data_IF_378896719522
#
_entry.id   IF_378896719522
#
_cell.length_a   1.000
_cell.length_b   1.000
_cell.length_c   1.000
_cell.angle_alpha   90.00
_cell.angle_beta   90.00
_cell.angle_gamma   90.00
#
_symmetry.space_group_name_H-M   'P 1'
#
loop_
_entity.id
_entity.type
_entity.pdbx_description
1 polymer ?
#
# COMPACT_ATOMS: atom_id res chain seq x y z
N UNK A 1 15.09 -23.44 -0.67
CA UNK A 1 14.13 -23.83 -0.16
C UNK A 1 13.13 -22.53 -0.44
N UNK A 2 12.33 -22.28 -1.45
CA UNK A 2 11.26 -20.42 -1.22
C UNK A 2 10.70 -20.63 -0.27
N UNK A 3 10.93 -19.40 0.91
CA UNK A 3 10.11 -19.22 1.95
C UNK A 3 8.88 -18.13 1.58
N UNK A 4 7.57 -18.79 1.55
CA UNK A 4 6.84 -18.22 1.67
C UNK A 4 6.19 -17.09 3.00
N UNK A 5 6.04 -15.97 2.81
CA UNK A 5 5.91 -15.58 4.27
C UNK A 5 4.70 -14.51 3.50
N UNK A 6 3.55 -14.16 4.88
CA UNK A 6 2.38 -13.02 4.71
C UNK A 6 3.26 -12.17 5.45
N UNK A 7 3.12 -10.83 4.86
CA UNK A 7 3.40 -9.44 5.86
C UNK A 7 2.59 -8.45 5.45
N UNK A 8 1.85 -7.88 6.04
CA UNK A 8 0.70 -6.54 5.93
C UNK A 8 -0.61 -7.54 4.92
N UNK A 9 -1.06 -8.70 4.78
CA UNK A 9 -2.18 -9.31 4.30
C UNK A 9 -1.61 -9.50 2.71
N UNK A 10 -0.41 -9.52 2.65
CA UNK A 10 0.08 -9.52 1.21
C UNK A 10 1.14 -11.09 1.30
N UNK A 11 1.14 -11.79 -0.15
CA UNK A 11 2.08 -12.90 0.23
C UNK A 11 3.25 -12.46 -0.48
N UNK A 12 4.36 -13.11 -0.17
CA UNK A 12 5.55 -12.50 -1.01
C UNK A 12 6.38 -14.16 -0.54
N UNK A 13 7.22 -13.48 -1.71
CA UNK A 13 8.66 -14.64 -1.83
C UNK A 13 9.84 -14.58 -1.29
N UNK A 14 10.41 -15.03 -0.53
CA UNK A 14 11.76 -15.23 -0.31
C UNK A 14 12.79 -15.63 -1.14
N UNK A 15 13.89 -14.70 -1.44
CA UNK A 15 15.25 -14.91 -2.42
C UNK A 15 15.99 -14.45 -1.07
N UNK A 16 17.20 -15.81 -1.67
CA UNK A 16 18.67 -15.52 -0.79
C UNK A 16 19.83 -15.05 -1.59
N UNK A 17 20.66 -13.78 -1.92
CA UNK A 17 21.38 -12.89 -2.20
C UNK A 17 22.53 -13.31 -1.51
N UNK A 18 23.97 -12.68 -2.07
CA UNK A 18 25.01 -12.54 -1.62
C UNK A 18 25.19 -10.98 -0.46
N UNK A 19 24.06 -10.08 -0.86
CA UNK A 19 23.73 -9.43 -0.03
C UNK A 19 22.56 -9.50 1.35
N UNK A 20 22.21 -10.61 1.35
CA UNK A 20 21.15 -11.06 2.30
C UNK A 20 19.97 -11.47 1.54
N UNK A 21 19.02 -11.78 2.57
CA UNK A 21 17.73 -12.04 1.91
C UNK A 21 16.62 -10.64 1.63
N UNK A 22 16.17 -11.16 0.34
CA UNK A 22 15.03 -9.88 -0.11
C UNK A 22 13.98 -10.31 -0.23
N UNK A 23 12.79 -9.64 -0.24
CA UNK A 23 11.33 -10.34 -0.52
C UNK A 23 11.06 -10.09 -1.69
N UNK A 24 10.15 -10.57 -2.84
CA UNK A 24 9.87 -10.45 -3.65
C UNK A 24 8.07 -9.95 -3.96
N UNK A 25 7.25 -8.94 -4.18
CA UNK A 25 5.89 -9.22 -4.56
C UNK A 25 5.46 -8.97 -5.83
N UNK A 26 4.49 -9.51 -6.03
CA UNK A 26 3.68 -8.72 -7.49
C UNK A 26 3.02 -7.95 -6.76
N UNK A 27 2.20 -6.94 -7.21
CA UNK A 27 1.39 -5.81 -6.45
C UNK A 27 0.29 -5.38 -7.84
N UNK A 28 -1.05 -5.59 -8.15
CA UNK A 28 -1.90 -5.55 -9.12
C UNK A 28 -1.89 -3.47 -8.96
N UNK A 29 -1.65 -3.06 -8.47
CA UNK A 29 -1.37 -1.64 -8.62
C UNK A 29 -0.29 -1.28 -8.90
N UNK A 30 0.90 -1.75 -9.06
CA UNK A 30 1.98 -1.23 -9.54
C UNK A 30 1.98 -1.20 -10.73
N UNK A 31 2.57 -0.14 -11.49
CA UNK A 31 2.70 -0.36 -12.97
C UNK A 31 3.49 -1.26 -13.40
N UNK A 32 3.38 -2.08 -14.88
CA UNK A 32 3.99 -2.94 -15.19
C UNK A 32 5.73 -2.88 -15.33
N UNK A 33 5.76 -1.61 -16.06
CA UNK A 33 6.78 -0.89 -16.47
C UNK A 33 8.33 -0.56 -15.16
N UNK A 34 7.35 -0.76 -13.78
CA UNK A 34 7.79 -0.21 -12.62
C UNK A 34 7.98 -0.80 -11.57
N UNK A 35 9.73 -1.09 -10.88
CA UNK A 35 9.99 -1.54 -9.85
C UNK A 35 9.85 -0.71 -8.27
N UNK A 36 9.72 -1.40 -7.11
CA UNK A 36 9.80 -0.41 -6.48
C UNK A 36 10.66 -1.29 -4.79
N UNK A 37 11.52 -0.72 -4.87
CA UNK A 37 12.31 -1.08 -3.53
C UNK A 37 11.98 -0.54 -2.26
N UNK A 38 11.40 -1.55 -1.35
CA UNK A 38 10.37 -0.80 -0.03
C UNK A 38 10.75 -1.30 1.26
N UNK A 39 10.99 -0.29 2.11
CA UNK A 39 11.64 -0.68 3.34
C UNK A 39 10.04 -1.08 4.15
N UNK A 40 9.26 -1.99 3.97
CA UNK A 40 8.26 -2.63 4.53
C UNK A 40 8.20 -2.23 5.88
N UNK A 41 9.01 -2.63 7.20
CA UNK A 41 8.94 -2.71 8.33
C UNK A 41 9.05 -0.76 8.56
N UNK A 42 9.20 -0.09 7.72
CA UNK A 42 8.85 1.51 8.11
C UNK A 42 7.85 1.71 8.16
N UNK A 43 6.74 1.61 6.88
CA UNK A 43 5.92 1.93 6.18
C UNK A 43 4.73 1.06 7.16
N UNK A 44 3.89 2.41 7.52
CA UNK A 44 2.63 1.81 8.42
C UNK A 44 1.07 3.28 7.97
N UNK A 45 0.19 2.58 8.01
CA UNK A 45 -0.79 3.33 8.04
C UNK A 45 -1.09 4.58 9.34
N UNK A 46 -1.61 5.64 8.99
CA UNK A 46 -1.51 6.61 9.70
C UNK A 46 -2.65 6.85 9.71
N UNK A 47 -3.88 6.69 10.65
CA UNK A 47 -5.60 7.48 10.91
C UNK A 47 -5.63 7.98 11.11
N UNK A 48 -5.98 9.61 10.38
CA UNK A 48 -6.49 10.32 10.93
C UNK A 48 -8.05 10.27 11.83
N UNK A 49 -8.07 10.47 13.00
CA UNK A 49 -9.39 10.60 13.95
C UNK A 49 -9.50 11.77 13.95
N UNK A 50 -11.14 11.77 14.11
CA UNK A 50 -12.24 12.90 13.71
C UNK A 50 -12.48 12.83 15.21
N UNK A 51 -12.16 14.09 15.92
CA UNK A 51 -12.76 14.22 17.27
C UNK A 51 -14.40 13.90 17.80
N UNK A 52 -14.55 12.47 18.65
CA UNK A 52 -15.94 11.99 18.99
C UNK A 52 -16.65 11.03 17.73
N UNK A 53 -16.09 10.97 16.72
CA UNK A 53 -16.58 9.63 15.89
C UNK A 53 -15.45 8.78 15.16
N UNK A 54 -13.63 9.10 15.87
CA UNK A 54 -12.67 8.20 15.23
C UNK A 54 -12.64 8.33 13.76
N UNK A 55 -11.63 7.10 13.49
CA UNK A 55 -11.18 7.56 12.01
C UNK A 55 -11.88 6.74 11.08
N UNK A 56 -12.96 6.02 11.24
CA UNK A 56 -13.86 5.00 10.06
C UNK A 56 -15.56 5.07 10.81
N UNK A 57 -16.62 6.10 10.22
CA UNK A 57 -17.15 6.20 10.78
C UNK A 57 -18.83 6.92 9.35
N UNK A 58 -19.82 6.61 9.80
CA UNK A 58 -20.49 6.00 8.71
C UNK A 58 -22.04 7.75 9.16
N UNK A 59 -22.21 8.18 8.19
CA UNK A 59 -23.02 9.44 8.43
C UNK A 59 -24.37 10.03 7.37
N UNK A 60 -25.20 10.02 8.23
CA UNK A 60 -26.58 10.54 7.35
C UNK A 60 -26.11 11.54 6.05
N UNK A 61 -26.74 11.25 5.26
CA UNK A 61 -26.58 11.76 4.32
C UNK A 61 -27.79 12.28 3.94
N UNK A 62 -28.07 13.74 3.29
CA UNK A 62 -29.92 14.42 3.30
C UNK A 62 -30.93 13.49 2.95
N UNK A 63 -31.79 13.83 3.57
CA UNK A 63 -33.18 12.79 3.02
C UNK A 63 -33.79 13.32 1.55
N UNK A 64 -33.72 12.53 0.82
CA UNK A 64 -34.54 12.17 -0.25
C UNK A 64 -35.98 11.73 -0.12
N UNK A 65 -36.49 12.34 -0.40
CA UNK A 65 -38.43 11.25 0.53
C UNK A 65 -38.24 10.89 1.62
N UNK A 66 -38.64 9.44 1.58
CA UNK A 66 -38.34 8.14 2.49
C UNK A 66 -37.39 7.81 2.72
N UNK A 67 -36.40 8.15 1.95
CA UNK A 67 -35.46 7.33 1.77
C UNK A 67 -34.05 7.73 2.63
N UNK A 68 -33.51 6.81 3.50
CA UNK A 68 -32.46 6.73 4.31
C UNK A 68 -30.95 6.88 3.79
N UNK A 69 -30.03 7.41 3.62
CA UNK A 69 -29.11 6.99 2.92
C UNK A 69 -27.68 7.62 3.95
N UNK A 70 -26.52 6.59 3.58
CA UNK A 70 -25.59 7.35 4.87
C UNK A 70 -24.41 7.43 3.78
N UNK A 71 -23.01 7.41 4.15
CA UNK A 71 -22.28 7.80 3.79
C UNK A 71 -20.95 7.11 4.36
N UNK A 72 -19.65 6.25 4.40
CA UNK A 72 -18.78 5.82 5.13
C UNK A 72 -17.70 7.00 4.85
N UNK A 73 -16.98 7.57 6.09
CA UNK A 73 -15.69 8.07 5.93
C UNK A 73 -14.85 7.59 6.68
N UNK A 74 -13.39 7.95 5.93
CA UNK A 74 -12.47 7.73 7.16
C UNK A 74 -11.16 8.17 5.96
N UNK A 75 -10.39 9.10 6.94
CA UNK A 75 -8.91 9.21 6.61
C UNK A 75 -7.54 8.51 6.84
N UNK A 76 -6.97 7.71 6.11
CA UNK A 76 -5.74 7.16 6.21
C UNK A 76 -4.81 7.15 5.43
N UNK A 77 -3.42 7.95 5.77
CA UNK A 77 -2.28 8.55 5.60
C UNK A 77 -0.90 6.95 5.41
N UNK A 78 -0.30 7.30 5.27
CA UNK A 78 0.95 6.72 5.03
C UNK A 78 2.13 7.00 5.52
N UNK A 79 2.55 6.31 6.63
CA UNK A 79 3.97 6.93 7.15
C UNK A 79 4.85 5.65 6.60
N UNK A 80 5.76 6.63 5.76
CA UNK A 80 7.06 6.00 5.35
C UNK A 80 8.22 5.61 6.23
N UNK A 81 8.27 6.69 7.20
CA UNK A 81 9.85 6.84 7.53
C UNK A 81 10.83 7.38 6.47
N UNK A 82 12.24 7.15 6.41
CA UNK A 82 12.87 8.06 5.55
C UNK A 82 13.22 7.56 4.23
N UNK A 83 13.05 8.44 3.69
CA UNK A 83 12.96 8.29 2.33
C UNK A 83 14.00 7.49 1.12
N UNK A 84 15.36 8.13 1.74
CA UNK A 84 16.14 7.00 1.38
C UNK A 84 16.67 5.36 1.42
N UNK A 85 15.50 5.28 2.29
CA UNK A 85 15.24 3.45 2.52
C UNK A 85 14.49 2.85 1.37
N UNK A 86 14.02 3.80 0.87
CA UNK A 86 12.71 3.58 -0.61
C UNK A 86 13.89 3.50 -2.01
N UNK A 87 13.12 3.14 -2.93
CA UNK A 87 13.39 3.35 -4.58
C UNK A 87 12.75 3.20 -5.22
N UNK A 88 12.54 3.53 -6.38
CA UNK A 88 11.09 3.01 -7.37
C UNK A 88 12.04 3.71 -8.87
N UNK A 89 12.30 1.99 -9.57
CA UNK A 89 13.03 2.18 -11.00
C UNK A 89 11.59 1.90 -12.17
N UNK A 90 11.71 3.25 -13.03
CA UNK A 90 10.20 3.43 -13.74
C UNK A 90 11.46 2.79 -15.07
N UNK A 91 10.07 2.70 -15.71
CA UNK A 91 10.75 2.62 -17.50
C UNK A 91 11.15 1.52 -17.53
N UNK A 92 11.24 0.21 -17.14
CA UNK A 92 11.91 -1.77 -16.74
C UNK A 92 11.40 -1.89 -17.92
N UNK A 93 11.55 -2.12 -19.40
CA UNK A 93 11.32 -2.34 -20.44
C UNK A 93 10.54 -1.87 -21.57
N UNK A 94 11.09 -0.47 -21.24
CA UNK A 94 10.75 0.17 -22.66
C UNK A 94 12.05 -0.21 -23.67
N UNK A 95 12.19 -1.14 -23.80
CA UNK A 95 13.54 -1.17 -25.21
C UNK A 95 12.44 -0.84 -26.15
N UNK A 96 12.60 0.19 -26.82
CA UNK A 96 12.96 0.50 -27.70
C UNK A 96 13.89 -0.17 -28.73
N UNK A 97 13.01 -0.94 -29.47
CA UNK A 97 12.73 -2.12 -30.49
C UNK A 97 13.39 -1.33 -32.02
N UNK A 98 14.06 0.02 -32.23
CA UNK A 98 14.46 0.47 -32.76
C UNK A 98 16.19 0.87 -32.86
#
# INVERSE_FOLDING_TARGET
>A
EEQTRNVGGVNLQTIETDFGRTNIMLNRFMPITDLAVVSLEECSPVFLEIPGKGHFFAEPLAKSGSAEKVQIYGEIGLSYGNELKHGKISEIGNGDGS
#
